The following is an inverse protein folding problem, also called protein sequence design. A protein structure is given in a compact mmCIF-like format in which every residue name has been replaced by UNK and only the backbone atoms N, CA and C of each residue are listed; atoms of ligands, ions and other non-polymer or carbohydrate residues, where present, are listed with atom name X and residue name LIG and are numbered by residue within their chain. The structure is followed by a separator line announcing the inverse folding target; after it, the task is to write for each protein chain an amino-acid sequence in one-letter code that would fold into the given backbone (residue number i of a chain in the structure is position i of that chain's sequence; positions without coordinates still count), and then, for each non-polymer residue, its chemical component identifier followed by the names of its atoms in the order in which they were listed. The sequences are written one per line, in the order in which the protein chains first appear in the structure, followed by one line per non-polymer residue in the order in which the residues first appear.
data_IF_058682671617
#
_entry.id   IF_058682671617
#
_cell.length_a   1.000
_cell.length_b   1.000
_cell.length_c   1.000
_cell.angle_alpha   90.00
_cell.angle_beta   90.00
_cell.angle_gamma   90.00
#
_symmetry.space_group_name_H-M   'P 1'
#
loop_
_entity.id
_entity.type
_entity.pdbx_description
1 polymer ?
#
# COMPACT_ATOMS: atom_id res chain seq x y z
N UNK A 1 -56.53 30.89 20.10
CA UNK A 1 -57.08 30.38 18.66
C UNK A 1 -56.40 30.15 17.83
N UNK A 2 -55.77 28.46 18.05
CA UNK A 2 -56.02 27.86 16.42
C UNK A 2 -55.63 27.95 15.09
N UNK A 3 -54.41 27.21 14.96
CA UNK A 3 -53.57 26.80 13.81
C UNK A 3 -54.15 27.19 12.34
N UNK A 4 -53.38 27.54 11.42
CA UNK A 4 -53.38 26.74 10.30
C UNK A 4 -52.30 26.72 9.40
N UNK A 5 -51.57 25.65 8.96
CA UNK A 5 -51.05 25.17 8.20
C UNK A 5 -52.25 25.19 6.84
N UNK A 6 -51.32 24.82 5.51
CA UNK A 6 -51.04 23.91 4.28
C UNK A 6 -50.87 24.92 2.84
N UNK A 7 -50.55 24.12 1.97
CA UNK A 7 -49.10 23.82 1.05
C UNK A 7 -49.34 24.60 0.32
N UNK A 8 -48.06 24.83 -0.64
CA UNK A 8 -47.92 24.61 -1.98
C UNK A 8 -46.86 23.21 -2.69
N UNK A 9 -47.71 22.40 -3.52
CA UNK A 9 -47.49 21.64 -4.41
C UNK A 9 -46.79 22.44 -5.74
N UNK A 10 -46.06 21.42 -6.07
CA UNK A 10 -45.66 21.37 -7.31
C UNK A 10 -43.97 21.02 -8.15
N UNK A 11 -43.87 20.86 -9.00
CA UNK A 11 -43.86 20.10 -9.98
C UNK A 11 -43.22 18.64 -10.48
N UNK A 12 -43.07 17.67 -10.34
CA UNK A 12 -42.82 16.48 -11.02
C UNK A 12 -42.10 17.05 -12.67
N UNK A 13 -41.16 16.96 -13.01
CA UNK A 13 -40.76 16.67 -14.51
C UNK A 13 -39.74 15.14 -14.64
N UNK A 14 -40.37 14.01 -15.54
CA UNK A 14 -40.03 13.07 -15.79
C UNK A 14 -39.77 13.27 -17.20
N UNK A 15 -38.58 12.91 -17.55
CA UNK A 15 -37.81 12.39 -18.28
C UNK A 15 -36.97 11.51 -18.51
N UNK A 16 -37.00 10.49 -18.67
CA UNK A 16 -37.12 9.30 -19.57
C UNK A 16 -35.80 9.34 -20.64
N UNK A 17 -35.23 8.32 -20.54
CA UNK A 17 -34.87 7.52 -21.58
C UNK A 17 -33.24 7.42 -22.05
N UNK A 18 -32.36 7.06 -21.82
CA UNK A 18 -31.40 6.08 -23.29
C UNK A 18 -29.94 6.37 -23.00
N UNK A 19 -29.08 5.62 -22.49
CA UNK A 19 -27.93 4.73 -22.97
C UNK A 19 -27.53 3.83 -22.49
N UNK A 20 -27.44 2.83 -22.08
CA UNK A 20 -26.65 1.85 -21.51
C UNK A 20 -25.07 2.12 -21.96
N UNK A 21 -24.08 2.06 -21.43
CA UNK A 21 -22.54 2.48 -21.91
C UNK A 21 -22.17 1.21 -20.83
N UNK A 22 -21.21 0.40 -21.84
CA UNK A 22 -20.64 -0.32 -20.78
C UNK A 22 -19.20 0.17 -19.99
N UNK A 23 -18.98 0.39 -19.01
CA UNK A 23 -17.83 0.54 -18.06
C UNK A 23 -17.08 -0.34 -18.13
N UNK A 24 -16.21 -1.07 -19.15
CA UNK A 24 -14.98 -1.67 -18.92
C UNK A 24 -13.81 -0.58 -18.53
N UNK A 25 -13.09 -1.65 -17.62
CA UNK A 25 -12.57 -0.88 -16.85
C UNK A 25 -11.03 -0.39 -18.04
N UNK A 26 -10.43 0.69 -17.90
CA UNK A 26 -9.43 0.95 -18.16
C UNK A 26 -7.83 -0.01 -17.98
N UNK A 27 -7.67 -0.32 -19.54
CA UNK A 27 -6.43 -1.46 -19.89
C UNK A 27 -5.43 -0.87 -19.37
N UNK A 28 -4.29 -1.85 -18.84
CA UNK A 28 -3.16 -1.73 -18.43
C UNK A 28 -2.30 -1.15 -19.85
N UNK A 29 -1.90 -0.19 -19.66
CA UNK A 29 -0.52 0.50 -20.04
C UNK A 29 1.12 -0.42 -20.45
N UNK A 30 0.89 -1.15 -21.12
CA UNK A 30 1.39 -2.02 -21.92
C UNK A 30 2.79 -1.07 -22.11
N UNK A 31 4.22 -1.10 -21.71
CA UNK A 31 5.01 -0.54 -22.25
C UNK A 31 5.33 -0.71 -23.84
N UNK A 32 6.09 -0.12 -24.64
CA UNK A 32 6.07 -0.37 -26.52
C UNK A 32 7.37 -1.25 -26.42
N UNK A 33 7.08 -1.90 -27.73
CA UNK A 33 8.32 -3.13 -28.36
C UNK A 33 9.63 -2.69 -28.70
N UNK A 34 11.05 -2.62 -27.78
CA UNK A 34 12.55 -2.99 -28.22
C UNK A 34 12.96 -3.64 -29.29
N UNK A 35 13.48 -3.23 -30.20
CA UNK A 35 13.45 -3.90 -31.35
C UNK A 35 14.55 -4.90 -31.34
N UNK A 36 14.29 -5.92 -32.09
CA UNK A 36 15.34 -7.53 -32.19
C UNK A 36 16.69 -7.01 -33.25
N UNK A 37 17.50 -7.39 -32.51
CA UNK A 37 18.40 -7.64 -32.89
C UNK A 37 19.29 -9.11 -32.92
N UNK A 38 19.91 -9.27 -34.36
CA UNK A 38 19.33 -10.76 -34.21
C UNK A 38 20.85 -11.52 -34.09
N UNK A 39 20.66 -12.67 -33.34
CA UNK A 39 21.70 -13.37 -33.08
C UNK A 39 21.87 -15.09 -33.81
N UNK A 40 22.72 -15.22 -34.89
CA UNK A 40 22.84 -16.44 -35.25
C UNK A 40 22.68 -17.89 -34.69
N UNK A 41 22.12 -18.61 -35.11
CA UNK A 41 21.95 -20.69 -35.18
C UNK A 41 23.06 -20.69 -35.89
N UNK A 42 23.95 -21.48 -34.76
CA UNK A 42 25.08 -22.44 -35.39
C UNK A 42 24.32 -23.66 -35.47
N UNK A 43 23.66 -24.53 -36.15
CA UNK A 43 23.61 -26.06 -35.78
C UNK A 43 24.93 -26.75 -36.23
N UNK A 44 25.12 -27.82 -35.24
CA UNK A 44 26.28 -28.88 -35.58
C UNK A 44 25.37 -30.32 -34.94
N UNK A 45 25.62 -31.49 -35.68
CA UNK A 45 24.24 -32.42 -34.91
C UNK A 45 25.18 -34.06 -34.63
N UNK A 46 24.54 -34.81 -33.76
CA UNK A 46 24.45 -35.89 -33.47
C UNK A 46 26.04 -36.84 -33.42
N UNK A 47 25.91 -37.67 -32.35
CA UNK A 47 25.70 -39.54 -32.24
C UNK A 47 25.24 -39.43 -30.73
N UNK A 48 24.67 -40.71 -30.87
CA UNK A 48 24.49 -41.84 -29.80
C UNK A 48 25.25 -42.26 -29.52
N UNK A 49 25.32 -43.39 -28.49
CA UNK A 49 25.48 -44.59 -28.11
C UNK A 49 25.13 -44.66 -26.88
N UNK A 50 24.75 -46.27 -26.07
CA UNK A 50 24.00 -46.41 -25.31
C UNK A 50 24.50 -47.35 -24.38
N UNK A 51 24.02 -47.61 -22.91
CA UNK A 51 23.75 -48.80 -22.22
C UNK A 51 25.21 -49.21 -21.58
N UNK A 52 25.29 -50.06 -19.94
CA UNK A 52 24.41 -50.25 -19.59
C UNK A 52 23.83 -49.94 -18.09
N UNK A 53 23.07 -50.94 -17.69
CA UNK A 53 22.21 -51.32 -16.37
C UNK A 53 23.32 -51.22 -15.55
N UNK A 54 23.52 -51.20 -14.26
CA UNK A 54 23.98 -51.23 -12.79
C UNK A 54 23.10 -50.71 -11.71
N UNK A 55 22.08 -52.17 -11.20
CA UNK A 55 21.57 -51.59 -10.34
C UNK A 55 22.57 -52.06 -8.90
N UNK A 56 22.81 -50.62 -8.05
CA UNK A 56 22.85 -50.68 -7.07
C UNK A 56 22.34 -49.83 -5.49
N UNK A 57 22.53 -50.32 -4.38
CA UNK A 57 21.71 -50.41 -3.66
C UNK A 57 20.83 -49.38 -2.68
N UNK A 58 19.84 -49.32 -2.19
CA UNK A 58 19.22 -48.50 -1.48
C UNK A 58 20.50 -47.73 -0.24
N UNK A 59 21.09 -46.35 -0.84
CA UNK A 59 21.57 -46.03 0.36
C UNK A 59 20.63 -44.99 0.83
N UNK A 60 19.85 -45.32 2.37
CA UNK A 60 19.01 -44.19 2.90
C UNK A 60 19.85 -43.02 3.74
N UNK A 61 20.06 -42.25 2.60
CA UNK A 61 20.89 -41.01 2.81
C UNK A 61 19.57 -40.20 3.90
N UNK A 62 19.14 -40.29 4.50
CA UNK A 62 18.37 -39.03 5.78
C UNK A 62 18.40 -38.01 4.65
N UNK A 63 17.28 -37.55 4.04
CA UNK A 63 17.24 -36.32 3.08
C UNK A 63 17.17 -35.21 4.67
N UNK A 64 18.49 -34.41 4.65
CA UNK A 64 18.15 -33.25 5.15
C UNK A 64 16.55 -32.84 5.47
N UNK A 65 16.17 -32.03 6.15
CA UNK A 65 14.46 -31.74 6.48
C UNK A 65 14.61 -30.26 5.42
N UNK A 66 13.84 -30.77 4.29
CA UNK A 66 13.40 -29.93 3.13
C UNK A 66 13.31 -28.38 4.14
N UNK A 67 14.60 -27.42 3.37
CA UNK A 67 14.05 -25.98 3.26
C UNK A 67 12.27 -25.92 3.12
N UNK A 68 11.59 -25.90 3.73
CA UNK A 68 10.37 -25.79 3.90
C UNK A 68 10.39 -24.45 2.91
N UNK A 69 9.99 -24.31 1.58
CA UNK A 69 9.31 -22.93 1.26
C UNK A 69 7.96 -22.82 1.45
N UNK A 70 7.51 -22.84 2.69
CA UNK A 70 6.43 -22.52 3.18
C UNK A 70 5.45 -21.76 2.28
N UNK A 71 4.69 -22.32 1.50
CA UNK A 71 3.56 -21.56 0.27
C UNK A 71 3.11 -20.63 0.76
N UNK A 72 2.75 -19.47 0.66
CA UNK A 72 1.98 -18.60 1.57
C UNK A 72 0.52 -19.19 1.31
N UNK A 73 -0.13 -19.49 2.56
CA UNK A 73 -1.09 -19.89 2.81
C UNK A 73 -2.16 -18.79 2.41
N UNK A 74 -3.20 -19.36 1.72
CA UNK A 74 -4.24 -18.82 1.99
C UNK A 74 -5.28 -18.26 3.63
N UNK A 75 -5.47 -16.91 3.39
CA UNK A 75 -5.93 -16.07 3.62
C UNK A 75 -7.58 -16.13 4.22
N UNK A 76 -7.88 -17.21 5.16
CA UNK A 76 -9.18 -17.71 5.38
C UNK A 76 -9.59 -18.22 6.36
N UNK A 77 -10.56 -18.25 7.08
CA UNK A 77 -10.96 -19.12 8.26
C UNK A 77 -10.21 -20.18 8.25
N UNK A 78 -9.78 -20.47 9.54
CA UNK A 78 -9.07 -21.94 10.06
C UNK A 78 -7.65 -21.73 10.11
N UNK A 79 -7.15 -20.60 9.12
CA UNK A 79 -5.78 -20.24 9.47
C UNK A 79 -5.04 -19.72 10.77
N UNK A 80 -3.97 -20.17 11.02
CA UNK A 80 -3.58 -19.80 13.00
C UNK A 80 -3.13 -18.84 13.15
N UNK A 81 -3.21 -17.72 14.14
CA UNK A 81 -3.03 -16.69 14.40
C UNK A 81 -1.31 -16.19 13.94
N UNK A 82 -0.79 -17.34 14.69
CA UNK A 82 0.83 -17.37 14.55
C UNK A 82 1.17 -17.87 13.12
N UNK A 83 0.72 -18.20 12.27
CA UNK A 83 1.03 -18.16 11.09
C UNK A 83 1.05 -16.97 10.58
N UNK A 84 -0.56 -16.47 10.76
CA UNK A 84 -1.10 -14.77 9.98
C UNK A 84 0.21 -14.31 10.05
N UNK A 85 0.99 -13.88 11.07
CA UNK A 85 2.11 -12.97 11.82
C UNK A 85 3.45 -13.36 10.78
N UNK A 86 3.41 -14.79 10.11
CA UNK A 86 4.59 -15.03 9.22
C UNK A 86 4.38 -14.02 7.96
N UNK A 87 3.29 -13.73 7.46
CA UNK A 87 3.26 -13.24 6.16
C UNK A 87 2.79 -11.58 5.92
N UNK A 88 3.19 -11.20 4.82
CA UNK A 88 2.85 -10.06 3.86
C UNK A 88 1.10 -9.90 3.59
N UNK A 89 0.74 -9.40 4.63
CA UNK A 89 -0.60 -9.10 3.74
C UNK A 89 -0.89 -7.78 3.06
N UNK A 90 -1.82 -8.17 1.84
CA UNK A 90 -2.14 -6.54 1.47
C UNK A 90 -3.34 -6.12 2.03
N UNK A 91 -3.88 -5.00 1.42
CA UNK A 91 -5.20 -4.55 2.12
C UNK A 91 -6.74 -5.26 1.53
N UNK A 92 -6.03 -5.48 0.20
CA UNK A 92 -6.82 -6.43 -0.72
C UNK A 92 -7.48 -8.11 -0.14
N UNK A 93 -6.14 -8.69 0.81
CA UNK A 93 -6.08 -9.99 0.56
C UNK A 93 -6.48 -9.41 2.28
N UNK A 94 -6.45 -8.51 2.94
CA UNK A 94 -7.67 -8.33 4.50
C UNK A 94 -8.65 -8.32 4.20
N UNK A 95 -9.26 -7.07 3.05
CA UNK A 95 -10.60 -6.75 3.19
C UNK A 95 -10.84 -8.56 2.63
N UNK A 96 -10.47 -9.30 1.63
CA UNK A 96 -10.82 -10.53 1.30
C UNK A 96 -11.52 -11.04 2.59
N UNK A 97 -10.32 -11.40 3.54
CA UNK A 97 -10.24 -12.23 4.43
C UNK A 97 -11.57 -12.19 5.72
N UNK A 98 -11.60 -10.26 5.84
CA UNK A 98 -12.22 -9.78 7.04
C UNK A 98 -14.15 -9.63 6.52
N UNK A 99 -14.13 -10.04 5.07
CA UNK A 99 -15.54 -10.25 4.59
C UNK A 99 -15.80 -11.65 4.93
N UNK A 100 -14.68 -13.01 4.53
CA UNK A 100 -15.48 -14.51 4.91
C UNK A 100 -15.15 -14.45 6.40
N UNK A 101 -14.90 -13.71 7.06
CA UNK A 101 -14.70 -14.14 8.24
C UNK A 101 -15.69 -13.23 9.28
N UNK A 102 -16.28 -12.06 8.72
CA UNK A 102 -18.08 -11.80 8.84
C UNK A 102 -17.94 -10.61 9.70
N UNK A 103 -16.30 -9.79 10.08
CA UNK A 103 -16.05 -9.00 10.29
C UNK A 103 -15.68 -7.73 9.73
N UNK A 104 -15.91 -6.14 10.28
CA UNK A 104 -16.18 -5.31 9.51
C UNK A 104 -14.38 -5.14 8.45
N UNK A 105 -14.88 -4.31 7.58
CA UNK A 105 -13.26 -3.94 6.77
C UNK A 105 -13.36 -2.55 6.07
N UNK A 106 -13.71 -1.60 6.87
CA UNK A 106 -13.25 -0.41 7.35
C UNK A 106 -12.10 -0.13 8.23
N UNK A 107 -11.46 0.50 7.84
CA UNK A 107 -9.91 1.41 8.87
C UNK A 107 -8.73 1.57 7.71
N UNK A 108 -7.69 1.68 8.62
CA UNK A 108 -6.22 2.06 8.00
C UNK A 108 -5.87 0.01 8.07
N UNK A 109 -4.78 -0.13 7.21
CA UNK A 109 -4.33 -1.82 7.15
C UNK A 109 -3.77 -2.18 8.61
N UNK A 110 -3.34 -1.19 9.30
CA UNK A 110 -3.15 -2.32 10.75
C UNK A 110 -4.61 -2.60 12.00
N UNK A 111 -5.29 -1.55 11.52
CA UNK A 111 -6.27 -1.69 12.41
C UNK A 111 -7.05 -3.64 11.51
N UNK A 112 -7.40 -3.58 10.14
CA UNK A 112 -7.74 -4.21 9.21
C UNK A 112 -6.87 -5.48 9.82
N UNK A 113 -5.70 -5.40 9.96
CA UNK A 113 -4.66 -6.46 10.35
C UNK A 113 -5.24 -7.08 11.83
N UNK A 114 -5.40 -5.99 12.69
CA UNK A 114 -5.69 -6.67 14.07
C UNK A 114 -7.14 -7.18 13.95
N UNK A 115 -8.05 -6.50 13.75
CA UNK A 115 -9.51 -7.39 13.17
C UNK A 115 -9.46 -8.30 12.94
N UNK A 116 -8.56 -9.03 11.67
CA UNK A 116 -8.77 -10.69 10.66
C UNK A 116 -8.07 -10.99 11.49
N UNK A 117 -6.71 -11.15 12.80
CA UNK A 117 -6.09 -11.78 13.07
C UNK A 117 -6.92 -11.84 14.36
N UNK A 118 -7.67 -11.20 15.10
CA UNK A 118 -8.33 -11.13 16.32
C UNK A 118 -9.60 -12.56 16.19
N UNK A 119 -10.26 -12.21 14.84
CA UNK A 119 -11.13 -13.33 14.10
C UNK A 119 -10.50 -14.50 14.03
N UNK A 120 -9.49 -14.55 13.15
CA UNK A 120 -8.47 -15.85 12.78
C UNK A 120 -8.08 -16.73 14.80
N UNK A 121 -7.81 -15.94 16.01
CA UNK A 121 -7.76 -16.30 17.19
C UNK A 121 -9.32 -17.21 17.90
N UNK A 122 -10.72 -16.87 16.80
CA UNK A 122 -11.84 -17.35 17.84
C UNK A 122 -11.84 -15.49 18.97
N UNK A 123 -10.96 -14.61 18.81
CA UNK A 123 -11.34 -13.41 20.03
C UNK A 123 -12.45 -12.47 19.42
N UNK A 124 -13.23 -11.69 20.00
CA UNK A 124 -13.46 -10.62 19.77
C UNK A 124 -13.19 -9.00 18.69
N UNK A 125 -13.55 -9.16 17.70
CA UNK A 125 -12.55 -8.26 16.69
C UNK A 125 -13.00 -6.60 17.12
N UNK A 126 -11.81 -6.23 17.61
CA UNK A 126 -11.69 -4.69 17.50
C UNK A 126 -12.75 -3.77 16.92
N UNK A 127 -13.85 -3.27 17.55
CA UNK A 127 -14.43 -2.19 16.94
C UNK A 127 -14.12 -1.69 15.72
N UNK A 128 -15.13 -1.31 14.13
CA UNK A 128 -14.36 -0.53 13.39
C UNK A 128 -14.77 0.91 13.67
N UNK A 129 -13.37 1.52 13.82
CA UNK A 129 -13.69 3.38 13.70
C UNK A 129 -14.06 3.33 12.83
N UNK A 130 -15.19 4.50 12.73
CA UNK A 130 -15.29 5.35 11.03
C UNK A 130 -14.83 6.80 11.25
N UNK A 131 -13.81 7.08 10.41
CA UNK A 131 -13.26 8.32 10.61
C UNK A 131 -13.91 9.20 10.44
N UNK A 132 -13.86 10.47 11.76
CA UNK A 132 -14.89 11.81 11.46
C UNK A 132 -14.43 12.13 10.35
N UNK A 133 -15.10 12.88 9.88
CA UNK A 133 -15.27 14.10 8.59
C UNK A 133 -14.05 15.04 9.44
N UNK A 134 -12.67 15.30 8.88
CA UNK A 134 -11.59 16.52 9.12
C UNK A 134 -12.44 17.33 8.17
N UNK A 135 -11.86 18.87 8.74
CA UNK A 135 -11.65 20.07 7.69
C UNK A 135 -10.56 19.77 6.86
N UNK A 136 -11.22 19.99 5.22
CA UNK A 136 -10.23 20.01 4.80
C UNK A 136 -9.35 21.69 4.22
N UNK A 137 -8.35 21.66 4.11
CA UNK A 137 -7.50 22.87 3.84
C UNK A 137 -7.61 23.13 2.16
N UNK A 138 -8.94 23.65 1.53
CA UNK A 138 -9.28 23.72 0.29
C UNK A 138 -9.21 25.05 -0.07
N UNK A 139 -9.10 25.70 -1.53
CA UNK A 139 -9.29 26.94 -2.01
C UNK A 139 -7.67 27.47 -2.41
N UNK A 140 -7.70 29.02 -2.22
CA UNK A 140 -6.65 29.61 -2.05
C UNK A 140 -5.87 30.03 -0.84
N UNK A 141 -5.04 29.51 -0.87
CA UNK A 141 -3.90 29.56 0.78
C UNK A 141 -2.74 30.81 0.35
N UNK A 142 -2.66 30.90 2.03
CA UNK A 142 -1.67 32.16 1.59
C UNK A 142 -0.80 31.50 2.74
N UNK A 143 0.30 32.72 2.75
CA UNK A 143 1.46 32.23 4.19
C UNK A 143 0.45 32.77 5.36
N UNK A 144 -0.41 33.52 5.50
CA UNK A 144 -0.60 33.64 6.37
C UNK A 144 -2.32 32.74 7.21
N UNK A 145 -2.46 32.14 6.29
CA UNK A 145 -3.20 31.11 6.69
C UNK A 145 -2.92 30.08 7.70
N UNK A 146 -3.84 29.91 8.85
CA UNK A 146 -4.07 29.83 10.05
C UNK A 146 -4.49 27.83 9.76
N UNK A 147 -3.20 26.75 10.23
CA UNK A 147 -3.62 25.12 10.10
C UNK A 147 -3.82 25.06 11.35
N UNK A 148 -4.75 24.28 11.99
CA UNK A 148 -5.02 23.02 12.80
C UNK A 148 -4.55 21.84 12.93
N UNK A 149 -3.07 21.25 12.88
CA UNK A 149 -3.85 19.42 12.77
C UNK A 149 -4.70 18.99 13.48
N UNK A 150 -4.85 17.73 13.34
CA UNK A 150 -4.38 16.79 12.17
C UNK A 150 -5.11 17.39 11.17
N UNK A 151 -4.39 17.51 9.99
CA UNK A 151 -4.29 18.15 8.77
C UNK A 151 -4.45 17.21 7.23
N UNK A 152 -5.23 17.21 6.38
CA UNK A 152 -4.64 16.28 5.21
C UNK A 152 -4.06 17.32 4.39
N UNK A 153 -2.55 16.67 4.09
CA UNK A 153 -2.18 17.12 2.71
C UNK A 153 -3.51 17.38 1.58
N UNK A 154 -3.95 18.15 1.04
CA UNK A 154 -4.79 18.05 0.10
C UNK A 154 -3.99 18.45 -0.85
N UNK A 155 -4.71 18.84 -2.18
CA UNK A 155 -3.94 18.87 -3.45
C UNK A 155 -3.31 20.56 -3.21
N UNK A 156 -4.48 21.20 -2.85
CA UNK A 156 -4.34 23.06 -2.76
C UNK A 156 -2.92 22.80 -1.83
N UNK A 157 -3.18 22.54 -0.30
CA UNK A 157 -1.90 22.31 0.39
C UNK A 157 -0.34 21.84 0.00
N UNK A 158 -0.69 20.88 -0.53
CA UNK A 158 0.54 20.10 -1.52
C UNK A 158 1.02 21.02 -2.50
N UNK A 159 0.15 21.93 -3.72
CA UNK A 159 0.58 22.80 -4.32
C UNK A 159 0.93 24.07 -3.87
N UNK A 160 0.41 24.74 -2.63
CA UNK A 160 1.01 25.80 -2.39
C UNK A 160 2.57 25.89 -1.42
N UNK A 161 2.89 23.93 -0.73
CA UNK A 161 4.03 23.82 -0.56
C UNK A 161 4.99 24.29 -1.25
N UNK A 162 4.62 23.35 -2.62
CA UNK A 162 5.45 23.02 -3.67
C UNK A 162 5.98 24.42 -4.41
N UNK A 163 4.98 25.66 -4.35
CA UNK A 163 5.20 26.47 -4.98
C UNK A 163 5.86 27.76 -3.86
N UNK A 164 6.34 27.39 -2.79
CA UNK A 164 6.95 28.09 -2.00
C UNK A 164 8.09 27.54 -1.38
N UNK A 165 8.18 26.03 -1.58
CA UNK A 165 9.68 25.07 -1.36
C UNK A 165 10.45 24.92 -2.73
N UNK A 166 9.88 25.13 -3.61
CA UNK A 166 10.40 24.61 -4.60
C UNK A 166 10.57 23.13 -5.19
N UNK A 167 10.65 23.39 -6.55
CA UNK A 167 10.90 21.69 -6.87
C UNK A 167 11.48 20.76 -6.21
N UNK A 168 11.88 20.78 -5.14
CA UNK A 168 13.05 20.36 -4.07
C UNK A 168 11.53 19.48 -3.18
N UNK A 169 10.61 20.25 -2.99
CA UNK A 169 9.44 20.29 -1.73
C UNK A 169 9.39 18.52 -1.66
N UNK A 170 9.26 17.90 -0.53
CA UNK A 170 8.71 15.99 -0.14
C UNK A 170 8.17 16.20 1.03
N UNK A 171 6.83 15.37 1.30
CA UNK A 171 6.12 15.48 1.90
C UNK A 171 6.87 14.53 3.31
N UNK A 172 7.86 14.75 3.94
CA UNK A 172 8.67 13.82 4.78
C UNK A 172 8.38 13.50 6.15
N UNK A 173 8.60 13.04 7.23
CA UNK A 173 8.24 12.97 8.21
C UNK A 173 8.26 14.05 8.69
N UNK A 174 9.11 15.23 9.09
CA UNK A 174 8.68 16.51 9.32
C UNK A 174 7.70 17.11 9.12
N UNK A 175 7.35 17.00 8.37
CA UNK A 175 5.94 17.47 7.55
C UNK A 175 4.08 16.58 7.48
N UNK A 176 5.02 15.19 7.73
CA UNK A 176 3.98 14.44 8.63
C UNK A 176 3.31 14.58 10.18
N UNK A 177 4.62 14.61 10.92
CA UNK A 177 4.66 15.07 12.39
C UNK A 177 3.92 16.28 12.54
N UNK A 178 4.35 17.39 11.55
CA UNK A 178 4.05 18.55 12.18
C UNK A 178 2.30 18.80 11.42
N UNK A 179 1.67 18.55 10.49
CA UNK A 179 0.15 17.95 9.66
C UNK A 179 -0.45 17.39 10.33
N UNK A 180 0.39 16.08 11.12
CA UNK A 180 -0.62 15.23 11.55
C UNK A 180 -0.72 15.06 13.11
N UNK A 181 -0.33 16.20 13.87
CA UNK A 181 -0.58 16.80 14.92
C UNK A 181 0.62 15.69 16.30
N UNK A 182 1.28 15.37 15.26
CA UNK A 182 1.79 14.30 16.53
C UNK A 182 3.76 15.81 16.89
N UNK A 183 3.99 16.51 16.12
CA UNK A 183 4.65 17.65 16.70
C UNK A 183 3.92 18.61 18.01
N UNK A 184 2.84 18.28 18.38
CA UNK A 184 2.24 18.81 19.53
C UNK A 184 1.98 20.47 19.13
N UNK A 185 1.90 21.05 17.87
CA UNK A 185 1.75 22.63 18.10
C UNK A 185 -0.19 22.34 17.23
N UNK A 186 -0.76 23.27 18.32
CA UNK A 186 -2.00 23.20 17.80
C UNK A 186 -2.68 24.09 16.81
N UNK A 187 -1.99 24.54 16.43
CA UNK A 187 -2.29 25.54 15.07
C UNK A 187 -0.86 26.22 14.73
N UNK A 188 -0.56 26.40 13.60
CA UNK A 188 0.38 26.99 12.84
C UNK A 188 -0.07 28.04 11.53
N UNK A 189 1.19 29.23 11.31
CA UNK A 189 0.59 29.58 10.19
C UNK A 189 1.33 28.95 8.85
N UNK A 190 1.10 28.74 7.60
CA UNK A 190 1.21 28.30 6.34
C UNK A 190 2.87 28.68 6.13
N UNK A 191 3.55 29.82 6.60
CA UNK A 191 4.82 30.59 6.78
C UNK A 191 5.97 29.55 7.67
N UNK A 192 5.24 29.17 8.78
CA UNK A 192 5.69 28.43 10.02
C UNK A 192 5.90 26.98 9.21
N UNK A 193 5.06 26.46 8.45
CA UNK A 193 5.68 25.10 7.84
C UNK A 193 6.11 25.40 7.13
N UNK A 194 6.55 26.53 5.96
CA UNK A 194 7.80 26.52 5.04
C UNK A 194 8.76 26.72 5.59
N UNK A 195 9.21 27.74 6.22
CA UNK A 195 10.02 28.15 7.64
C UNK A 195 10.73 26.13 7.88
N UNK A 196 9.82 25.91 8.58
CA UNK A 196 10.50 24.05 9.43
C UNK A 196 10.63 23.71 8.00
N UNK A 197 9.92 23.45 7.22
CA UNK A 197 10.05 22.75 5.75
C UNK A 197 11.78 22.75 5.58
N UNK A 198 12.05 23.81 5.27
CA UNK A 198 13.53 24.68 5.13
C UNK A 198 14.63 24.27 6.34
N UNK A 199 14.37 24.39 7.41
CA UNK A 199 15.14 24.14 8.21
C UNK A 199 15.77 22.80 8.86
N UNK A 200 14.85 21.29 8.39
CA UNK A 200 14.77 20.17 8.33
C UNK A 200 15.27 19.71 7.01
N UNK A 201 15.54 20.37 5.84
CA UNK A 201 15.93 19.55 4.95
C UNK A 201 17.05 19.03 4.64
N UNK A 202 17.84 19.22 5.46
CA UNK A 202 19.31 18.68 5.58
C UNK A 202 19.16 17.45 6.60
N UNK A 203 18.34 17.68 7.58
CA UNK A 203 18.30 16.61 8.46
C UNK A 203 18.62 15.19 7.87
N UNK A 204 19.01 14.01 8.62
CA UNK A 204 19.51 13.07 8.29
C UNK A 204 18.30 11.98 8.21
N UNK A 205 17.50 11.35 6.95
CA UNK A 205 16.26 10.79 7.24
C UNK A 205 15.54 9.85 8.49
N UNK A 206 15.15 10.23 9.39
CA UNK A 206 14.53 8.69 10.43
C UNK A 206 14.22 7.72 9.94
N UNK A 207 14.15 6.66 10.90
CA UNK A 207 13.65 5.80 10.79
C UNK A 207 12.26 5.46 10.04
N UNK A 208 11.62 4.44 9.18
CA UNK A 208 10.45 4.81 8.60
C UNK A 208 9.38 4.36 9.47
N UNK A 209 8.66 4.63 9.44
CA UNK A 209 7.72 3.82 10.48
C UNK A 209 7.19 2.62 10.38
N UNK A 210 7.19 1.53 11.14
CA UNK A 210 6.60 0.50 11.01
C UNK A 210 5.37 0.06 9.88
N UNK A 211 4.66 0.82 9.60
CA UNK A 211 3.08 1.05 8.95
C UNK A 211 3.92 1.27 7.34
N UNK A 212 4.97 1.57 7.03
CA UNK A 212 5.55 1.54 5.69
C UNK A 212 6.53 0.54 5.44
N UNK A 213 5.93 -0.42 5.50
CA UNK A 213 6.89 -1.55 5.45
C UNK A 213 7.67 -1.82 3.58
N UNK A 214 6.79 -1.52 2.79
CA UNK A 214 7.26 -1.49 1.51
C UNK A 214 8.58 -0.62 1.44
N UNK A 215 8.82 0.74 1.74
CA UNK A 215 9.44 1.68 2.05
C UNK A 215 10.45 1.24 2.82
N UNK A 216 10.72 0.63 3.93
CA UNK A 216 11.58 0.03 4.96
C UNK A 216 12.28 -0.76 3.74
N UNK A 217 11.60 -1.65 3.10
CA UNK A 217 11.61 -2.51 2.49
C UNK A 217 13.13 -1.93 1.31
N UNK A 218 12.92 -0.84 0.52
CA UNK A 218 12.82 -0.23 -0.55
C UNK A 218 14.48 0.22 -0.28
N UNK A 219 14.50 0.73 1.25
CA UNK A 219 15.75 1.63 1.20
C UNK A 219 16.88 0.69 2.19
N UNK A 220 16.72 -0.69 2.84
CA UNK A 220 17.37 -1.25 3.37
C UNK A 220 17.84 -2.19 1.77
N UNK A 221 17.19 -2.54 0.80
CA UNK A 221 17.34 -3.03 -0.21
C UNK A 221 18.18 -2.87 -1.11
N UNK A 222 17.96 -1.35 -1.24
CA UNK A 222 18.72 -0.15 -2.04
C UNK A 222 20.57 -0.18 -1.74
N UNK A 223 20.70 -0.40 -0.18
CA UNK A 223 21.78 0.12 0.07
C UNK A 223 22.67 -1.10 -0.15
N UNK A 224 22.14 -2.36 -0.10
CA UNK A 224 22.78 -3.39 -0.51
C UNK A 224 22.87 -3.73 -2.23
N UNK A 225 22.16 -3.04 -2.91
CA UNK A 225 22.10 -2.87 -4.23
C UNK A 225 22.49 -1.99 -5.23
N UNK A 226 23.76 -1.48 -4.51
CA UNK A 226 23.65 -0.38 -5.20
C UNK A 226 23.77 -0.24 -7.50
N UNK A 227 23.14 0.80 -7.81
CA UNK A 227 22.81 0.60 -9.01
C UNK A 227 21.69 -0.35 -9.91
N UNK A 228 21.29 -0.54 -9.13
CA UNK A 228 19.72 -1.34 -8.92
C UNK A 228 18.75 -0.67 -9.31
N UNK A 229 18.17 -1.38 -10.58
CA UNK A 229 16.86 -0.22 -11.67
C UNK A 229 15.48 -0.51 -10.63
N UNK A 230 14.36 0.14 -10.77
CA UNK A 230 13.65 0.53 -10.52
C UNK A 230 12.84 -1.27 -10.19
N UNK A 231 12.49 -1.83 -11.50
CA UNK A 231 12.46 -2.68 -11.54
C UNK A 231 12.86 -4.09 -10.71
N UNK A 232 13.98 -3.91 -10.40
CA UNK A 232 14.32 -5.31 -9.90
C UNK A 232 14.27 -4.92 -7.91
N UNK A 233 14.03 -3.87 -7.76
CA UNK A 233 13.46 -3.31 -6.25
C UNK A 233 12.08 -4.26 -6.32
N UNK A 234 11.16 -3.86 -7.97
CA UNK A 234 9.68 -4.55 -7.50
C UNK A 234 10.39 -5.90 -7.64
N UNK A 235 11.08 -6.60 -8.46
CA UNK A 235 11.14 -8.29 -8.29
C UNK A 235 11.51 -8.47 -6.82
N UNK A 236 12.31 -7.74 -6.50
CA UNK A 236 12.91 -8.10 -5.35
C UNK A 236 11.77 -8.28 -4.06
N UNK A 237 10.98 -7.06 -4.22
CA UNK A 237 9.58 -6.65 -3.09
C UNK A 237 8.51 -8.02 -3.32
N UNK A 238 8.62 -8.64 -4.85
CA UNK A 238 7.75 -9.12 -4.86
C UNK A 238 7.91 -11.01 -4.20
N UNK A 239 9.22 -10.97 -4.47
CA UNK A 239 9.86 -12.55 -3.97
C UNK A 239 9.95 -11.84 -2.41
N UNK A 240 10.58 -10.95 -1.99
CA UNK A 240 10.26 -10.73 -0.07
C UNK A 240 8.90 -11.09 0.20
N UNK A 241 7.85 -10.65 -0.19
CA UNK A 241 6.30 -10.36 0.32
C UNK A 241 5.84 -12.27 0.21
N UNK A 242 6.68 -12.93 -0.95
CA UNK A 242 6.05 -14.34 -0.87
C UNK A 242 7.07 -15.04 -0.29
N UNK A 243 7.76 -14.50 0.72
CA UNK A 243 8.25 -15.49 1.70
C UNK A 243 7.66 -15.23 3.52
N UNK A 244 7.77 -16.79 4.47
CA UNK A 244 7.69 -16.17 6.01
C UNK A 244 8.74 -15.39 6.30
N UNK A 245 8.69 -14.90 7.31
CA UNK A 245 9.07 -13.65 8.19
C UNK A 245 9.38 -14.96 9.18
N UNK A 246 10.64 -14.66 9.56
CA UNK A 246 11.24 -15.76 10.35
C UNK A 246 11.49 -15.18 12.18
#
# INVERSE_FOLDING_TARGET
MRARRVPHRGRRLRRSSGARRDDRPPGRGGPPPAATVGGHRVHRPRRRVGAPTHARPADTRIRPPDSDVSERPRLRAGLQPAEFDRWYWTVADLRAAARSLGVATGGRKAELSARVRAALAGEEAPPSTTPRPRDTLDGELTLETVVVPPQRMTRALRTFMAEHCGPGFRFDQHMRDLFGGASGVAELRLADAVDIWFRTRDEAPGPIEAQFEYNQFVRKWRISNPGATHDDVVAAWWDHRSRPRD
#
